data_IF_612083253625
#
_entry.id   IF_612083253625
#
_cell.length_a   1.000
_cell.length_b   1.000
_cell.length_c   1.000
_cell.angle_alpha   90.00
_cell.angle_beta   90.00
_cell.angle_gamma   90.00
#
_symmetry.space_group_name_H-M   'P 1'
#
loop_
_entity.id
_entity.type
_entity.pdbx_description
1 polymer ?
#
# COMPACT_ATOMS: atom_id res chain seq x y z
N UNK A 1 -10.54 -0.72 -17.37
CA UNK A 1 -10.20 -0.09 -15.89
C UNK A 1 -11.34 0.61 -15.32
N UNK A 2 -10.89 0.36 -14.00
CA UNK A 2 -12.42 0.50 -12.89
C UNK A 2 -11.88 1.74 -13.04
N UNK A 3 -13.57 2.50 -12.47
CA UNK A 3 -13.59 3.94 -12.39
C UNK A 3 -12.68 4.75 -11.54
N UNK A 4 -12.48 4.13 -10.53
CA UNK A 4 -11.94 4.33 -9.70
C UNK A 4 -10.82 4.10 -9.06
N UNK A 5 -10.16 3.60 -10.15
CA UNK A 5 -8.35 2.99 -9.96
C UNK A 5 -7.50 4.39 -9.95
N UNK A 6 -8.18 5.30 -10.01
CA UNK A 6 -6.71 7.01 -10.63
C UNK A 6 -6.35 7.26 -8.55
N UNK A 7 -7.51 6.48 -7.54
CA UNK A 7 -7.25 6.89 -6.43
C UNK A 7 -6.19 5.90 -6.00
N UNK A 8 -5.79 5.27 -6.41
CA UNK A 8 -4.63 4.21 -5.83
C UNK A 8 -3.72 4.86 -6.43
N UNK A 9 -3.30 5.63 -7.66
CA UNK A 9 -2.27 5.93 -8.34
C UNK A 9 -1.56 7.92 -7.85
N UNK A 10 -2.80 8.18 -6.95
CA UNK A 10 -2.67 9.75 -6.76
C UNK A 10 -3.12 10.22 -5.49
N UNK A 11 -2.79 10.67 -4.56
CA UNK A 11 -3.46 10.97 -3.23
C UNK A 11 -4.28 12.33 -3.54
N UNK A 12 -5.16 12.26 -2.66
CA UNK A 12 -6.69 13.21 -2.63
C UNK A 12 -5.38 14.84 -2.68
N UNK A 13 -6.07 15.62 -3.68
CA UNK A 13 -5.32 17.09 -4.04
C UNK A 13 -5.72 17.81 -2.60
N UNK A 14 -5.19 18.88 -2.07
CA UNK A 14 -5.58 19.61 -1.56
C UNK A 14 -6.63 20.35 -1.50
N UNK A 15 -7.39 20.65 -0.22
CA UNK A 15 -8.83 21.06 -0.24
C UNK A 15 -8.86 22.43 -1.44
N UNK A 16 -9.67 22.42 -2.10
CA UNK A 16 -9.78 23.90 -2.59
C UNK A 16 -10.12 25.19 -1.91
N UNK A 17 -9.67 26.14 -2.32
CA UNK A 17 -10.01 27.98 -1.37
C UNK A 17 -11.39 27.62 -1.42
N UNK A 18 -12.08 28.86 -0.68
CA UNK A 18 -13.46 29.00 -0.50
C UNK A 18 -14.05 29.96 -1.16
N UNK A 19 -13.06 30.52 -2.34
CA UNK A 19 -13.51 31.09 -3.58
C UNK A 19 -13.37 30.55 -4.47
N UNK A 20 -12.98 28.99 -4.72
CA UNK A 20 -12.79 28.00 -5.96
C UNK A 20 -14.13 28.25 -7.07
N UNK A 21 -13.64 27.94 -7.87
CA UNK A 21 -14.66 27.89 -8.53
C UNK A 21 -15.71 26.65 -8.14
N UNK A 22 -16.88 26.49 -8.85
CA UNK A 22 -18.00 24.88 -8.02
C UNK A 22 -17.01 23.68 -8.63
N UNK A 23 -17.19 23.74 -9.88
CA UNK A 23 -16.52 22.48 -11.07
C UNK A 23 -15.01 22.43 -10.68
N UNK A 24 -14.60 23.05 -9.57
CA UNK A 24 -12.72 22.47 -8.42
C UNK A 24 -13.75 21.92 -7.53
N UNK A 25 -14.73 22.61 -6.50
CA UNK A 25 -15.23 22.01 -5.53
C UNK A 25 -15.94 20.44 -5.66
N UNK A 26 -17.02 20.18 -6.44
CA UNK A 26 -17.56 19.24 -6.73
C UNK A 26 -16.21 18.07 -7.55
N UNK A 27 -15.00 18.29 -8.42
CA UNK A 27 -14.13 17.61 -8.33
C UNK A 27 -13.41 17.08 -7.80
N UNK A 28 -13.35 17.85 -6.59
CA UNK A 28 -12.50 17.30 -4.97
C UNK A 28 -13.30 16.57 -4.09
N UNK A 29 -14.72 17.10 -3.97
CA UNK A 29 -15.74 16.04 -2.92
C UNK A 29 -16.07 15.14 -3.72
N UNK A 30 -15.93 14.48 -5.19
CA UNK A 30 -15.83 13.24 -6.15
C UNK A 30 -15.12 12.52 -5.94
N UNK A 31 -13.37 13.33 -6.12
CA UNK A 31 -12.29 12.37 -5.85
C UNK A 31 -12.38 11.76 -4.24
N UNK A 32 -12.52 12.64 -3.11
CA UNK A 32 -13.15 12.30 -1.66
C UNK A 32 -14.07 11.80 -1.62
N UNK A 33 -15.00 11.28 -2.39
CA UNK A 33 -15.94 10.30 -1.96
C UNK A 33 -15.44 8.56 -2.86
N UNK A 34 -14.88 9.00 -3.71
CA UNK A 34 -14.30 7.79 -4.60
C UNK A 34 -13.22 7.30 -3.36
N UNK A 35 -12.29 8.35 -2.91
CA UNK A 35 -11.15 7.51 -1.80
C UNK A 35 -11.96 7.03 -0.86
N UNK A 36 -13.16 7.09 -0.42
CA UNK A 36 -13.72 6.62 1.03
C UNK A 36 -14.06 5.23 0.63
N UNK A 37 -14.78 4.99 -0.81
CA UNK A 37 -15.03 3.97 -1.35
C UNK A 37 -14.12 2.62 -1.05
N UNK A 38 -12.55 2.95 -2.10
CA UNK A 38 -12.01 2.57 -2.66
C UNK A 38 -11.16 2.00 -0.82
N UNK A 39 -11.14 2.56 -0.23
CA UNK A 39 -10.47 3.02 1.46
C UNK A 39 -10.97 1.68 2.02
N UNK A 40 -12.33 1.47 2.23
CA UNK A 40 -13.24 0.71 2.90
C UNK A 40 -13.49 -0.30 1.98
N UNK A 41 -13.32 -0.35 1.00
CA UNK A 41 -12.89 -1.71 0.07
C UNK A 41 -11.73 -2.48 0.65
N UNK A 42 -10.51 -1.74 0.24
CA UNK A 42 -9.41 -2.55 1.03
C UNK A 42 -9.12 -3.06 2.61
N UNK A 43 -9.99 -1.96 3.34
CA UNK A 43 -9.63 -2.64 4.79
C UNK A 43 -10.62 -3.57 4.64
N UNK A 44 -11.66 -3.65 3.97
CA UNK A 44 -12.51 -4.95 4.40
C UNK A 44 -12.17 -6.42 3.81
N UNK A 45 -11.07 -6.29 2.72
CA UNK A 45 -10.24 -7.19 2.12
C UNK A 45 -8.95 -7.49 3.18
N UNK A 46 -8.44 -6.81 3.98
CA UNK A 46 -7.67 -6.98 4.78
C UNK A 46 -7.82 -7.98 6.39
N UNK A 47 -6.60 -8.49 6.68
CA UNK A 47 -6.41 -9.57 7.77
C UNK A 47 -7.03 -8.19 9.07
N UNK A 48 -7.64 -8.72 9.99
CA UNK A 48 -8.06 -7.80 10.97
C UNK A 48 -6.89 -6.90 11.80
N UNK A 49 -5.60 -7.92 11.69
CA UNK A 49 -4.12 -7.24 12.36
C UNK A 49 -3.89 -6.18 10.88
N UNK A 50 -3.82 -5.90 10.03
CA UNK A 50 -3.28 -5.20 8.88
C UNK A 50 -4.75 -4.11 8.86
N UNK A 51 -5.70 -4.19 9.10
CA UNK A 51 -6.96 -3.43 9.09
C UNK A 51 -6.79 -2.16 10.27
N UNK A 52 -6.63 -3.04 11.23
CA UNK A 52 -6.20 -1.91 12.54
C UNK A 52 -5.19 -1.07 12.40
N UNK A 53 -3.83 -1.29 11.75
CA UNK A 53 -2.98 -0.33 11.20
C UNK A 53 -3.27 0.48 10.09
N UNK A 54 -4.32 0.14 8.89
CA UNK A 54 -4.46 0.87 8.49
C UNK A 54 -6.06 1.70 8.64
N UNK A 55 -6.60 1.90 9.32
CA UNK A 55 -8.08 2.27 9.72
C UNK A 55 -8.09 3.96 9.25
N UNK A 56 -7.22 5.15 9.66
CA UNK A 56 -7.27 5.98 9.37
C UNK A 56 -5.96 6.46 8.04
N UNK A 57 -6.02 5.67 7.36
CA UNK A 57 -4.96 5.86 6.18
C UNK A 57 -6.16 5.88 4.62
N UNK A 58 -5.62 6.89 3.87
CA UNK A 58 -6.08 7.24 2.99
C UNK A 58 -6.00 6.09 1.63
N UNK A 59 -6.55 5.75 0.66
CA UNK A 59 -6.40 4.48 0.17
C UNK A 59 -5.24 4.55 -0.99
N UNK A 60 -5.08 5.60 -1.63
CA UNK A 60 -3.56 5.98 -2.21
C UNK A 60 -2.09 5.65 -0.87
N UNK A 61 -2.81 6.34 0.62
CA UNK A 61 -1.07 5.88 1.51
C UNK A 61 -1.13 4.51 1.89
N UNK A 62 -2.23 4.05 1.78
CA UNK A 62 -2.83 2.22 2.40
C UNK A 62 -1.97 1.76 1.17
N UNK A 63 -1.95 1.82 -0.22
CA UNK A 63 -1.63 1.02 -1.35
C UNK A 63 0.03 1.01 -1.12
N UNK A 64 0.51 2.16 -1.17
CA UNK A 64 2.23 2.87 -0.92
C UNK A 64 2.19 1.81 0.55
N UNK A 65 1.86 1.99 1.54
CA UNK A 65 2.33 1.13 2.96
C UNK A 65 2.26 -0.27 2.93
N UNK A 66 1.60 -0.80 2.20
CA UNK A 66 1.28 -1.92 1.55
C UNK A 66 2.10 -2.56 0.80
N UNK A 67 2.92 -2.02 -0.55
CA UNK A 67 3.90 -2.21 -1.42
C UNK A 67 4.92 -2.32 -0.65
N UNK A 68 5.44 -1.28 0.28
CA UNK A 68 6.61 -1.23 0.63
C UNK A 68 6.68 -2.08 1.66
N UNK A 69 5.69 -2.66 3.06
CA UNK A 69 5.37 -3.94 3.62
C UNK A 69 5.86 -5.03 2.64
N UNK A 70 4.98 -5.30 2.06
CA UNK A 70 5.24 -6.69 1.01
C UNK A 70 6.50 -7.16 -0.05
N UNK A 71 7.17 -5.71 -0.26
CA UNK A 71 8.47 -5.61 -0.92
C UNK A 71 9.45 -5.61 0.07
N UNK A 72 9.66 -5.53 1.25
CA UNK A 72 10.32 -5.45 2.26
C UNK A 72 10.33 -6.93 3.02
N UNK A 73 9.21 -7.31 3.01
CA UNK A 73 8.96 -8.67 3.07
C UNK A 73 9.99 -10.03 2.09
N UNK A 74 9.58 -9.56 1.16
CA UNK A 74 10.37 -10.54 -0.17
C UNK A 74 11.63 -10.10 -0.24
N UNK A 75 12.18 -9.25 0.29
CA UNK A 75 14.07 -9.37 0.59
C UNK A 75 14.63 -9.52 1.81
N UNK A 76 13.68 -9.77 2.67
CA UNK A 76 13.76 -10.42 4.18
C UNK A 76 14.23 -12.05 3.63
N UNK A 77 12.84 -12.48 3.27
CA UNK A 77 12.85 -14.04 2.91
C UNK A 77 13.81 -14.12 1.40
N UNK A 78 14.18 -13.53 1.16
CA UNK A 78 15.46 -13.71 0.03
C UNK A 78 16.89 -13.73 0.43
N UNK A 79 16.80 -12.75 1.43
CA UNK A 79 18.19 -13.06 1.88
C UNK A 79 18.37 -13.98 3.00
N UNK A 80 17.22 -14.25 3.91
CA UNK A 80 17.18 -15.64 4.83
C UNK A 80 17.35 -17.01 3.66
N UNK A 81 17.07 -17.23 2.81
CA UNK A 81 17.30 -17.94 2.04
C UNK A 81 18.34 -18.56 1.46
N UNK A 82 18.98 -17.52 0.84
CA UNK A 82 20.11 -17.11 0.72
C UNK A 82 21.52 -17.22 1.74
N UNK A 83 21.33 -16.70 2.44
CA UNK A 83 22.22 -17.30 4.24
C UNK A 83 21.97 -18.61 4.58
N UNK A 84 20.78 -19.32 4.69
CA UNK A 84 20.76 -20.49 4.77
C UNK A 84 21.48 -21.47 3.73
N UNK A 85 21.47 -20.87 2.49
CA UNK A 85 21.95 -21.74 1.32
C UNK A 85 23.66 -21.92 1.34
N UNK A 86 24.18 -20.74 1.44
CA UNK A 86 25.53 -20.33 1.88
C UNK A 86 25.89 -20.86 2.90
N UNK A 87 24.98 -21.12 4.24
CA UNK A 87 25.86 -21.74 5.40
C UNK A 87 25.79 -22.96 5.22
N UNK A 88 25.06 -23.87 4.82
CA UNK A 88 25.12 -25.50 4.10
C UNK A 88 26.28 -25.73 3.18
N UNK A 89 26.79 -24.36 2.29
CA UNK A 89 27.96 -25.15 1.29
C UNK A 89 29.23 -24.72 2.63
N UNK A 90 29.82 -24.15 3.48
CA UNK A 90 30.30 -24.26 4.56
C UNK A 90 30.71 -25.01 5.50
N UNK A 91 29.27 -25.82 5.69
CA UNK A 91 29.56 -27.40 6.45
C UNK A 91 30.19 -28.43 5.55
N UNK A 92 30.54 -28.29 4.62
CA UNK A 92 31.25 -29.90 3.94
C UNK A 92 32.61 -29.03 3.94
N UNK A 93 33.68 -29.41 4.92
CA UNK A 93 34.88 -29.97 5.29
C UNK A 93 34.54 -31.41 5.67
N UNK A 94 34.27 -32.22 4.21
CA UNK A 94 34.79 -33.26 4.13
C UNK A 94 36.06 -33.42 4.39
N UNK A 95 36.91 -34.24 5.09
CA UNK A 95 38.18 -34.40 4.79
C UNK A 95 38.62 -35.75 3.74
N UNK A 96 39.38 -35.43 3.34
CA UNK A 96 40.06 -36.46 2.28
C UNK A 96 40.82 -37.43 3.01
#
# INVERSE_FOLDING_TARGET
MDEKEYVLEKPIPPAPPANAPKAVKDAYEKHVKDDNQVSCVMLATMIPELQKQHEDMKAHEMIVALRQLYQGQSRHERFLVSKALFSCKLSSGNPV
#
